data_IF_700296237172
#
_entry.id   IF_700296237172
#
_cell.length_a   1.000
_cell.length_b   1.000
_cell.length_c   1.000
_cell.angle_alpha   90.00
_cell.angle_beta   90.00
_cell.angle_gamma   90.00
#
_symmetry.space_group_name_H-M   'P 1'
#
loop_
_entity.id
_entity.type
_entity.pdbx_description
1 polymer ?
#
# COMPACT_ATOMS: atom_id res chain seq x y z
N UNK A 1 -1.53 4.53 67.68
CA UNK A 1 0.23 5.18 67.99
C UNK A 1 0.53 4.82 66.28
N UNK A 2 0.21 5.69 65.30
CA UNK A 2 0.82 5.53 64.12
C UNK A 2 1.74 6.42 63.86
N UNK A 3 2.90 6.35 63.13
CA UNK A 3 3.91 7.18 63.02
C UNK A 3 4.16 7.25 60.87
N UNK A 4 3.71 8.38 60.56
CA UNK A 4 3.95 8.37 59.51
C UNK A 4 5.30 8.88 58.46
N UNK A 5 5.87 8.60 57.82
CA UNK A 5 7.10 8.58 57.24
C UNK A 5 7.05 9.84 56.39
N UNK A 6 8.14 10.99 57.28
CA UNK A 6 8.93 11.54 56.57
C UNK A 6 8.60 12.00 55.11
N UNK A 7 7.97 13.79 54.72
CA UNK A 7 8.12 14.13 53.48
C UNK A 7 8.91 15.35 53.73
N UNK A 8 10.83 15.21 52.68
CA UNK A 8 11.04 16.33 53.04
C UNK A 8 11.28 17.49 51.65
N UNK A 9 10.24 18.05 52.06
CA UNK A 9 9.94 19.48 51.56
C UNK A 9 11.34 20.80 51.61
N UNK A 10 11.81 20.70 51.19
CA UNK A 10 13.17 21.66 50.76
C UNK A 10 12.53 22.86 50.74
N UNK A 11 13.03 23.43 52.07
CA UNK A 11 12.74 25.04 51.88
C UNK A 11 12.81 26.25 50.90
N UNK A 12 12.38 26.08 50.33
CA UNK A 12 13.02 27.66 48.99
C UNK A 12 13.18 28.78 49.84
N UNK A 13 13.89 29.40 50.49
CA UNK A 13 14.65 30.66 51.31
C UNK A 13 13.79 31.80 50.33
N UNK A 14 13.84 32.65 51.04
CA UNK A 14 12.59 33.73 50.89
C UNK A 14 14.31 34.55 50.96
N UNK A 15 14.58 35.12 49.78
CA UNK A 15 16.03 35.34 49.86
C UNK A 15 15.23 36.95 49.41
N UNK A 16 15.35 38.18 50.54
CA UNK A 16 15.31 39.53 50.43
C UNK A 16 16.23 40.23 49.09
N UNK A 17 14.81 41.18 48.55
CA UNK A 17 15.38 42.04 47.25
C UNK A 17 16.86 43.04 47.68
N UNK A 18 17.55 42.36 47.40
CA UNK A 18 18.85 43.94 48.00
C UNK A 18 19.11 44.37 46.30
N UNK A 19 18.41 45.60 46.08
CA UNK A 19 18.51 46.52 44.78
C UNK A 19 19.51 46.85 45.01
N UNK A 20 20.68 45.83 44.67
CA UNK A 20 21.64 46.83 43.92
C UNK A 20 21.71 47.07 42.12
N UNK A 21 22.29 48.08 41.79
CA UNK A 21 21.91 48.28 40.56
C UNK A 21 23.73 47.72 40.16
N UNK A 22 23.44 46.32 39.54
CA UNK A 22 24.28 45.54 38.60
C UNK A 22 24.32 46.33 37.44
N UNK A 23 25.72 46.79 37.30
CA UNK A 23 25.43 47.72 35.97
C UNK A 23 25.48 45.81 34.50
N UNK A 24 24.40 46.53 33.79
CA UNK A 24 23.87 45.05 33.22
C UNK A 24 25.36 45.04 32.02
N UNK A 25 25.70 43.72 31.95
CA UNK A 25 26.92 43.91 30.67
C UNK A 25 26.72 43.90 29.25
N UNK A 26 27.36 45.15 29.11
CA UNK A 26 26.83 46.10 27.63
C UNK A 26 27.21 45.01 26.37
N UNK A 27 26.86 43.57 26.45
CA UNK A 27 26.68 42.62 25.82
C UNK A 27 25.18 41.79 25.37
N UNK A 28 24.56 42.99 24.99
CA UNK A 28 23.39 42.24 24.21
C UNK A 28 23.72 40.90 23.11
N UNK A 29 24.15 39.96 24.54
CA UNK A 29 24.00 38.42 23.51
C UNK A 29 22.82 38.22 23.44
N UNK A 30 22.38 38.04 22.24
CA UNK A 30 21.21 38.03 21.94
C UNK A 30 21.37 36.47 21.70
N UNK A 31 20.63 35.97 22.54
CA UNK A 31 21.27 34.76 22.91
C UNK A 31 20.25 33.58 22.02
N UNK A 32 20.82 33.86 20.92
CA UNK A 32 20.36 32.80 20.06
C UNK A 32 20.04 31.66 20.25
N UNK A 33 18.51 31.44 20.02
CA UNK A 33 17.75 29.84 20.34
C UNK A 33 18.30 29.47 19.66
N UNK A 34 19.29 29.03 19.34
CA UNK A 34 19.97 27.47 18.76
C UNK A 34 19.08 26.13 19.29
N UNK A 35 18.72 25.62 18.07
CA UNK A 35 17.82 23.58 18.59
C UNK A 35 19.18 22.99 18.70
N UNK A 36 20.45 22.99 19.46
CA UNK A 36 21.50 22.14 19.44
C UNK A 36 21.54 21.62 20.83
N UNK A 37 20.32 21.53 21.22
CA UNK A 37 19.92 20.90 22.52
C UNK A 37 18.84 19.50 22.21
N UNK A 38 19.15 18.18 22.16
CA UNK A 38 18.41 17.13 22.24
C UNK A 38 16.99 17.50 22.64
N UNK A 39 17.10 18.41 23.87
CA UNK A 39 15.52 18.59 24.61
C UNK A 39 14.02 19.11 23.76
N UNK A 40 15.21 20.47 22.70
CA UNK A 40 14.12 20.97 22.49
C UNK A 40 13.76 20.36 20.66
N UNK A 41 15.02 19.56 20.47
CA UNK A 41 15.18 18.97 19.21
C UNK A 41 13.62 17.80 19.28
N UNK A 42 13.26 17.33 20.30
CA UNK A 42 12.23 16.54 21.11
C UNK A 42 11.29 16.68 21.05
N UNK A 43 11.04 18.30 21.29
CA UNK A 43 9.85 19.05 21.74
C UNK A 43 9.54 19.43 20.19
N UNK A 44 10.09 19.85 18.74
CA UNK A 44 9.53 20.03 17.55
C UNK A 44 9.50 19.04 17.11
N UNK A 45 9.92 18.12 17.22
CA UNK A 45 9.36 16.62 16.75
C UNK A 45 8.72 15.66 17.07
N UNK A 46 7.62 16.25 18.02
CA UNK A 46 6.75 15.47 18.76
C UNK A 46 6.07 15.45 18.08
N UNK A 47 5.11 14.03 17.53
CA UNK A 47 3.81 13.52 17.05
C UNK A 47 2.69 13.44 18.00
N UNK A 48 1.76 13.69 17.89
CA UNK A 48 0.85 13.20 18.48
C UNK A 48 0.19 11.76 18.74
N UNK A 49 -0.32 11.11 19.91
CA UNK A 49 -0.70 9.85 19.66
C UNK A 49 -2.31 10.03 18.93
N UNK A 50 -2.89 8.76 18.73
CA UNK A 50 -4.22 8.68 17.86
C UNK A 50 -4.98 9.08 18.99
N UNK A 51 -5.98 9.82 18.57
CA UNK A 51 -7.16 9.92 19.43
C UNK A 51 -7.77 8.79 19.70
N UNK A 52 -7.93 7.60 19.46
CA UNK A 52 -8.65 6.34 20.10
C UNK A 52 -7.66 6.08 21.58
N UNK A 53 -6.82 6.59 21.52
CA UNK A 53 -5.58 6.50 22.79
C UNK A 53 -5.82 7.53 23.95
N UNK A 54 -6.64 8.53 23.50
CA UNK A 54 -6.29 9.78 24.61
C UNK A 54 -8.34 9.29 24.73
N UNK A 55 -8.66 8.80 25.99
CA UNK A 55 -9.77 8.46 26.44
C UNK A 55 -10.34 9.87 26.97
N UNK A 56 -11.18 10.32 26.77
CA UNK A 56 -12.29 11.30 27.02
C UNK A 56 -12.39 10.70 28.73
N UNK A 57 -11.96 12.24 29.62
CA UNK A 57 -12.70 11.46 31.32
C UNK A 57 -13.75 10.88 31.60
N UNK A 58 -14.93 10.54 30.95
CA UNK A 58 -15.97 10.29 31.30
C UNK A 58 -16.04 8.23 31.28
N UNK A 59 -14.65 7.91 30.69
CA UNK A 59 -15.45 6.43 31.51
C UNK A 59 -14.84 5.59 32.76
N UNK A 60 -15.92 5.47 33.16
CA UNK A 60 -16.56 5.05 34.23
C UNK A 60 -15.84 3.37 35.01
N UNK A 61 -15.53 2.58 33.61
CA UNK A 61 -14.80 1.18 33.87
C UNK A 61 -13.93 1.01 32.89
N UNK A 62 -13.37 0.15 33.04
CA UNK A 62 -12.24 -0.77 32.24
C UNK A 62 -13.08 -1.26 30.78
N UNK A 63 -12.77 -0.94 29.40
CA UNK A 63 -13.23 -1.62 28.33
C UNK A 63 -12.19 -1.64 27.27
N UNK A 64 -12.55 -2.66 26.51
CA UNK A 64 -11.78 -3.39 25.34
C UNK A 64 -11.72 -2.07 24.13
N UNK A 65 -11.13 -1.36 23.72
CA UNK A 65 -11.39 -0.99 22.81
C UNK A 65 -10.83 -1.30 20.99
N UNK A 66 -11.36 -1.79 20.29
CA UNK A 66 -11.25 -2.04 18.62
C UNK A 66 -10.75 -1.42 17.99
N UNK A 67 -9.33 -1.02 18.07
CA UNK A 67 -8.27 -0.17 16.58
C UNK A 67 -7.87 -0.78 15.74
N UNK A 68 -8.69 -0.45 14.91
CA UNK A 68 -8.15 -1.57 13.69
C UNK A 68 -7.20 -0.53 13.04
N UNK A 69 -5.36 -0.67 13.03
CA UNK A 69 -4.36 0.39 12.47
C UNK A 69 -4.58 0.27 11.33
N UNK A 70 -4.34 2.03 10.65
CA UNK A 70 -4.24 2.04 8.99
C UNK A 70 -3.04 1.77 8.40
N UNK A 71 -2.27 0.73 9.00
CA UNK A 71 -1.49 0.03 8.06
C UNK A 71 -1.61 -1.28 7.58
N UNK A 72 -0.69 -1.51 6.56
CA UNK A 72 -1.14 -2.82 5.85
C UNK A 72 -0.87 -4.20 6.85
N UNK A 73 -1.72 -5.21 6.38
CA UNK A 73 -1.30 -5.99 7.89
C UNK A 73 -0.57 -7.11 7.35
N UNK A 74 0.19 -7.38 8.24
CA UNK A 74 1.42 -8.61 8.11
C UNK A 74 0.95 -10.10 7.55
N UNK A 75 1.84 -10.71 6.94
CA UNK A 75 1.96 -12.06 6.63
C UNK A 75 1.26 -12.80 7.92
N UNK A 76 1.26 -12.89 9.09
CA UNK A 76 1.07 -13.61 9.79
C UNK A 76 -0.92 -13.55 10.26
N UNK A 77 -1.60 -12.45 9.42
CA UNK A 77 -2.88 -11.90 9.49
C UNK A 77 -3.84 -12.76 8.23
N UNK A 78 -3.33 -14.27 8.20
CA UNK A 78 -3.92 -14.82 7.91
C UNK A 78 -5.53 -14.94 7.14
N UNK A 79 -6.19 -14.81 6.10
CA UNK A 79 -7.55 -14.38 5.63
C UNK A 79 -8.23 -15.72 5.98
N UNK A 80 -9.43 -15.82 6.08
CA UNK A 80 -9.94 -16.79 6.31
C UNK A 80 -9.69 -18.28 5.69
N UNK A 81 -9.47 -18.20 3.91
CA UNK A 81 -9.74 -18.72 3.06
C UNK A 81 -8.47 -19.48 3.09
N UNK A 82 -7.69 -19.01 3.50
CA UNK A 82 -6.33 -20.04 3.69
C UNK A 82 -5.87 -20.91 5.16
N UNK A 83 -7.06 -20.66 5.70
CA UNK A 83 -7.21 -21.20 7.47
C UNK A 83 -7.98 -22.88 6.78
N UNK A 84 -7.56 -24.15 7.78
CA UNK A 84 -8.10 -25.37 7.45
C UNK A 84 -9.65 -25.09 8.26
N UNK A 85 -10.25 -25.98 7.41
CA UNK A 85 -11.77 -26.01 7.66
C UNK A 85 -12.27 -25.92 9.23
N UNK A 86 -11.31 -26.45 9.94
CA UNK A 86 -11.42 -27.14 11.49
C UNK A 86 -10.93 -25.96 12.32
N UNK A 87 -10.42 -24.57 12.10
CA UNK A 87 -9.56 -24.12 12.51
C UNK A 87 -10.95 -23.05 13.38
N UNK A 88 -11.28 -22.83 14.32
CA UNK A 88 -11.85 -22.09 14.96
C UNK A 88 -12.19 -20.58 15.18
N UNK A 89 -10.91 -20.12 14.40
CA UNK A 89 -10.64 -18.48 13.78
C UNK A 89 -11.71 -18.21 12.72
N UNK A 90 -11.60 -19.16 11.81
CA UNK A 90 -12.64 -19.33 10.67
C UNK A 90 -14.32 -18.66 11.21
N UNK A 91 -14.60 -18.82 12.62
CA UNK A 91 -15.48 -18.18 12.85
C UNK A 91 -16.26 -16.89 13.02
N UNK A 92 -14.80 -16.69 14.19
CA UNK A 92 -14.32 -15.48 14.59
C UNK A 92 -14.28 -14.28 13.65
N UNK A 93 -13.56 -14.21 12.35
CA UNK A 93 -13.96 -13.60 11.11
C UNK A 93 -15.19 -13.32 10.45
N UNK A 94 -16.00 -14.47 10.75
CA UNK A 94 -17.56 -14.20 10.23
C UNK A 94 -18.16 -13.22 11.13
N UNK A 95 -18.11 -13.56 12.23
CA UNK A 95 -18.63 -12.45 12.99
C UNK A 95 -18.32 -10.72 13.16
N UNK A 96 -16.78 -11.02 12.85
CA UNK A 96 -16.16 -9.77 12.92
C UNK A 96 -16.65 -9.08 11.36
N UNK A 97 -16.62 -9.72 10.10
CA UNK A 97 -17.23 -9.37 9.47
C UNK A 97 -18.82 -8.70 9.01
N UNK A 98 -19.13 -9.56 10.02
CA UNK A 98 -21.14 -8.99 10.28
C UNK A 98 -20.68 -7.96 11.24
N UNK A 99 -20.06 -7.61 12.07
CA UNK A 99 -19.56 -6.63 13.19
C UNK A 99 -19.55 -5.39 12.36
N UNK A 100 -18.23 -5.13 11.75
CA UNK A 100 -17.88 -4.24 10.53
C UNK A 100 -18.85 -3.76 9.72
N UNK A 101 -19.79 -4.32 9.36
CA UNK A 101 -20.61 -4.23 8.24
C UNK A 101 -21.37 -2.70 8.52
N UNK A 102 -21.71 -1.57 7.83
CA UNK A 102 -22.47 -0.86 8.51
C UNK A 102 -23.84 -0.94 7.78
N UNK A 103 -24.30 -1.34 9.32
CA UNK A 103 -26.03 -1.41 9.48
C UNK A 103 -26.15 -0.29 8.33
N UNK A 104 -26.70 -0.92 7.16
CA UNK A 104 -27.46 -0.19 5.93
C UNK A 104 -28.57 0.76 6.45
N UNK A 105 -27.69 1.95 7.05
CA UNK A 105 -28.64 3.29 7.04
C UNK A 105 -29.89 3.49 6.05
N UNK A 106 -30.86 2.95 6.40
CA UNK A 106 -31.84 3.33 5.38
C UNK A 106 -32.49 4.64 5.61
N UNK A 107 -31.80 5.61 5.57
CA UNK A 107 -31.70 7.02 5.07
C UNK A 107 -31.93 6.78 3.94
N UNK A 108 -33.35 7.30 3.76
CA UNK A 108 -33.88 8.45 2.31
C UNK A 108 -33.56 9.66 2.82
N UNK A 109 -32.22 9.53 2.43
CA UNK A 109 -31.59 10.86 2.75
C UNK A 109 -31.59 11.87 1.27
N UNK A 110 -32.62 12.81 1.05
CA UNK A 110 -32.40 13.65 -0.17
C UNK A 110 -31.38 14.67 -0.22
N UNK A 111 -31.07 14.15 -1.65
CA UNK A 111 -29.71 14.67 -2.13
C UNK A 111 -30.00 16.02 -2.99
N UNK A 112 -30.62 16.66 -1.56
CA UNK A 112 -30.64 18.38 -2.38
C UNK A 112 -29.38 19.38 -2.12
N UNK A 113 -28.75 19.94 -3.11
CA UNK A 113 -27.90 20.96 -3.78
C UNK A 113 -26.65 21.31 -3.00
N UNK A 114 -25.87 20.24 -1.84
CA UNK A 114 -24.43 20.49 -1.28
C UNK A 114 -23.86 19.77 -2.48
N UNK A 115 -23.48 19.24 -2.77
CA UNK A 115 -22.90 18.49 -3.64
C UNK A 115 -21.41 19.29 -4.19
N UNK A 116 -22.37 20.23 -4.91
CA UNK A 116 -21.72 21.20 -6.04
C UNK A 116 -20.70 21.95 -5.57
N UNK A 117 -20.70 22.34 -3.94
CA UNK A 117 -19.72 23.22 -3.40
C UNK A 117 -18.78 22.54 -3.12
N UNK A 118 -18.67 21.64 -3.18
CA UNK A 118 -17.30 20.63 -2.72
C UNK A 118 -16.14 20.26 -4.08
N UNK A 119 -14.82 20.86 -3.52
CA UNK A 119 -13.70 20.91 -4.14
C UNK A 119 -13.68 18.85 -4.56
N UNK A 120 -13.20 18.99 -6.18
CA UNK A 120 -12.90 17.60 -6.77
C UNK A 120 -11.97 16.51 -5.37
N UNK A 121 -11.17 17.17 -5.16
CA UNK A 121 -10.53 16.17 -4.23
C UNK A 121 -11.24 15.56 -2.93
N UNK A 122 -12.55 16.40 -2.63
CA UNK A 122 -13.03 15.91 -1.56
C UNK A 122 -14.02 15.08 -1.74
N UNK A 123 -15.10 14.93 -3.18
CA UNK A 123 -15.71 14.35 -3.49
C UNK A 123 -15.49 13.05 -4.11
N UNK A 124 -14.05 13.11 -4.42
CA UNK A 124 -13.15 11.83 -4.50
C UNK A 124 -12.54 10.63 -2.99
N UNK A 125 -12.34 11.30 -1.91
CA UNK A 125 -12.63 11.15 -0.76
C UNK A 125 -13.93 10.35 -0.41
N UNK A 126 -14.87 11.43 -0.07
CA UNK A 126 -16.33 10.48 -0.11
C UNK A 126 -16.52 9.72 -0.92
N UNK A 127 -16.63 9.43 -1.99
CA UNK A 127 -17.29 8.22 -2.80
C UNK A 127 -16.01 7.10 -2.83
N UNK A 128 -15.20 7.51 -1.82
CA UNK A 128 -14.43 5.62 -1.21
C UNK A 128 -15.25 5.77 0.02
N UNK A 129 -15.15 6.37 0.74
CA UNK A 129 -15.88 6.31 1.88
C UNK A 129 -17.63 5.62 1.74
N UNK A 130 -18.88 5.70 0.54
CA UNK A 130 -19.45 5.32 0.41
C UNK A 130 -19.85 4.11 -0.80
N UNK A 131 -18.99 3.31 -0.09
CA UNK A 131 -18.29 1.88 -1.00
C UNK A 131 -19.26 0.88 -0.43
N UNK A 132 -20.74 0.90 -0.63
CA UNK A 132 -20.96 -0.79 -0.29
C UNK A 132 -20.51 -1.90 -0.27
N UNK A 133 -20.56 -2.83 1.01
CA UNK A 133 -19.44 -3.55 1.26
C UNK A 133 -19.42 -4.90 -0.13
N UNK A 134 -20.36 -4.66 -1.24
CA UNK A 134 -20.40 -5.39 -2.46
C UNK A 134 -19.65 -4.89 -4.06
N UNK A 135 -19.09 -3.67 -4.16
CA UNK A 135 -18.61 -3.77 -4.81
C UNK A 135 -16.77 -3.43 -4.51
N UNK A 136 -16.33 -4.50 -5.21
CA UNK A 136 -15.28 -4.51 -5.86
C UNK A 136 -14.59 -2.99 -6.32
N UNK A 137 -12.69 -3.06 -5.77
CA UNK A 137 -12.48 -1.57 -6.57
C UNK A 137 -12.56 -2.32 -8.27
N UNK A 138 -12.12 -1.39 -8.80
CA UNK A 138 -11.95 -1.53 -10.23
C UNK A 138 -11.19 -2.99 -10.22
N UNK A 139 -11.58 -3.47 -11.69
CA UNK A 139 -9.87 -4.61 -12.00
C UNK A 139 -8.87 -3.79 -12.81
N UNK A 140 -7.47 -4.04 -12.27
CA UNK A 140 -6.52 -3.43 -12.95
C UNK A 140 -6.18 -4.50 -14.56
N UNK A 141 -6.98 -3.97 -15.97
CA UNK A 141 -7.19 -4.74 -16.90
C UNK A 141 -7.73 -5.04 -17.38
N UNK A 142 -8.47 -5.92 -18.57
CA UNK A 142 -9.35 -6.06 -19.07
C UNK A 142 -10.10 -7.76 -18.61
N UNK A 143 -11.05 -7.87 -18.26
CA UNK A 143 -11.27 -9.50 -17.69
C UNK A 143 -11.36 -10.13 -19.05
N UNK A 144 -10.43 -11.15 -18.92
CA UNK A 144 -9.76 -12.05 -19.67
C UNK A 144 -10.54 -13.64 -19.49
N UNK A 145 -11.64 -14.09 -20.46
CA UNK A 145 -12.27 -15.74 -20.50
C UNK A 145 -11.26 -16.59 -20.93
N UNK A 146 -11.22 -17.78 -20.20
CA UNK A 146 -10.44 -18.95 -20.94
C UNK A 146 -11.36 -19.61 -21.92
N UNK A 147 -10.76 -19.88 -23.37
CA UNK A 147 -11.71 -20.22 -24.47
C UNK A 147 -10.64 -21.69 -24.59
N UNK A 148 -11.56 -23.20 -24.54
CA UNK A 148 -11.27 -24.38 -24.85
C UNK A 148 -11.76 -24.55 -25.65
N UNK A 149 -11.83 -24.07 -26.88
CA UNK A 149 -12.26 -24.79 -28.40
C UNK A 149 -11.49 -25.54 -29.22
N UNK A 150 -10.32 -25.15 -29.14
CA UNK A 150 -8.95 -25.91 -29.90
C UNK A 150 -9.01 -27.53 -29.37
N UNK A 151 -9.03 -28.20 -30.85
CA UNK A 151 -9.17 -29.77 -31.26
C UNK A 151 -7.77 -30.35 -31.18
N UNK A 152 -7.33 -31.50 -30.87
CA UNK A 152 -6.10 -32.10 -31.55
C UNK A 152 -5.25 -31.85 -32.45
N UNK A 153 -6.32 -31.80 -33.74
CA UNK A 153 -6.35 -31.83 -35.45
C UNK A 153 -6.03 -30.56 -35.41
N UNK A 154 -6.18 -29.34 -34.69
CA UNK A 154 -5.74 -27.73 -35.19
C UNK A 154 -4.28 -27.10 -34.61
N UNK A 155 -4.01 -28.33 -33.27
CA UNK A 155 -2.85 -27.62 -33.11
C UNK A 155 -1.41 -28.76 -33.90
N UNK A 156 -2.39 -30.03 -34.47
CA UNK A 156 -1.07 -30.47 -35.72
C UNK A 156 -1.36 -29.78 -36.48
N UNK A 157 -1.81 -28.64 -37.64
CA UNK A 157 -1.90 -27.91 -38.24
C UNK A 157 -1.41 -26.85 -37.92
N UNK A 158 -1.82 -25.62 -36.69
CA UNK A 158 -0.66 -24.89 -36.05
C UNK A 158 1.27 -25.47 -36.64
N UNK A 159 1.30 -26.62 -35.70
CA UNK A 159 2.52 -27.04 -35.79
C UNK A 159 3.41 -27.22 -37.03
N UNK A 160 2.17 -27.63 -38.67
CA UNK A 160 2.66 -27.44 -39.71
C UNK A 160 2.98 -26.45 -40.27
N UNK A 161 1.79 -25.32 -40.05
CA UNK A 161 2.38 -23.92 -40.37
C UNK A 161 3.26 -23.89 -40.48
N UNK A 162 3.65 -23.53 -39.26
CA UNK A 162 4.77 -22.74 -38.46
C UNK A 162 5.89 -23.66 -38.53
N UNK A 163 6.09 -25.01 -38.77
CA UNK A 163 7.14 -25.71 -39.17
C UNK A 163 7.64 -25.08 -41.07
N UNK A 164 6.31 -25.17 -41.79
CA UNK A 164 6.32 -24.59 -43.28
C UNK A 164 7.39 -23.73 -43.50
N UNK A 165 6.64 -22.26 -42.69
CA UNK A 165 7.17 -20.99 -43.17
C UNK A 165 6.75 -20.47 -41.64
N UNK A 166 7.76 -19.99 -40.67
CA UNK A 166 7.65 -19.58 -39.60
C UNK A 166 7.66 -17.47 -39.57
N UNK A 167 7.93 -17.37 -40.68
CA UNK A 167 7.93 -15.75 -41.39
C UNK A 167 6.42 -15.65 -41.65
N UNK A 168 5.73 -16.37 -42.32
CA UNK A 168 4.72 -15.74 -42.95
C UNK A 168 3.27 -16.29 -41.70
N UNK A 169 3.40 -17.65 -41.30
CA UNK A 169 2.74 -18.25 -40.14
C UNK A 169 3.31 -17.00 -38.80
N UNK A 170 3.45 -16.33 -38.91
CA UNK A 170 3.87 -15.69 -37.41
C UNK A 170 2.61 -16.05 -35.93
N UNK A 171 3.20 -15.91 -35.19
CA UNK A 171 2.38 -16.36 -33.67
C UNK A 171 1.14 -15.23 -33.61
N UNK A 172 1.06 -14.13 -33.88
CA UNK A 172 0.02 -13.26 -33.95
C UNK A 172 -0.75 -13.61 -35.52
N UNK A 173 -1.01 -14.12 -36.45
CA UNK A 173 -1.26 -14.58 -37.48
C UNK A 173 -1.92 -15.88 -37.28
N UNK A 174 -1.94 -17.05 -36.63
CA UNK A 174 -2.25 -17.71 -36.35
C UNK A 174 -3.37 -17.76 -34.93
N UNK A 175 -2.94 -16.40 -33.98
CA UNK A 175 -3.89 -16.55 -33.09
C UNK A 175 -4.98 -15.67 -33.78
N UNK A 176 -5.04 -14.95 -34.91
CA UNK A 176 -6.15 -14.63 -35.27
C UNK A 176 -7.20 -15.48 -36.11
N UNK A 177 -6.60 -16.51 -36.94
CA UNK A 177 -7.11 -17.38 -37.46
C UNK A 177 -7.33 -18.40 -36.69
N UNK A 178 -7.12 -19.25 -35.75
CA UNK A 178 -7.91 -19.92 -34.81
C UNK A 178 -8.56 -19.43 -33.44
N UNK A 179 -8.78 -18.13 -33.41
CA UNK A 179 -9.16 -17.42 -32.30
C UNK A 179 -8.58 -17.76 -30.90
N UNK A 180 -7.35 -17.67 -30.78
CA UNK A 180 -6.62 -18.21 -29.71
C UNK A 180 -5.47 -17.49 -29.38
N UNK A 181 -5.11 -17.65 -27.52
CA UNK A 181 -3.92 -16.55 -27.15
C UNK A 181 -2.31 -16.99 -28.00
N UNK A 182 -1.99 -15.62 -28.09
CA UNK A 182 -0.81 -15.84 -28.89
C UNK A 182 0.35 -16.93 -28.33
N UNK A 183 0.11 -17.18 -26.58
CA UNK A 183 1.06 -17.80 -25.77
C UNK A 183 0.77 -19.24 -26.12
N UNK A 184 -0.84 -19.13 -26.24
CA UNK A 184 -0.85 -20.62 -26.46
C UNK A 184 -0.31 -21.46 -27.79
N UNK A 185 -0.48 -21.03 -28.84
CA UNK A 185 0.79 -21.00 -30.14
C UNK A 185 1.95 -21.37 -29.91
N UNK A 186 2.61 -19.77 -28.75
CA UNK A 186 4.15 -20.45 -28.52
C UNK A 186 4.52 -21.43 -27.93
N UNK A 187 3.26 -22.46 -27.22
CA UNK A 187 3.71 -23.31 -26.40
C UNK A 187 3.33 -24.23 -27.42
N UNK A 188 2.76 -24.35 -28.75
CA UNK A 188 2.23 -25.34 -29.33
C UNK A 188 3.24 -25.77 -30.52
N UNK A 189 4.16 -24.68 -30.75
CA UNK A 189 4.94 -25.29 -31.74
C UNK A 189 6.03 -23.90 -31.52
N UNK A 190 7.18 -24.23 -31.40
CA UNK A 190 8.64 -22.74 -31.00
C UNK A 190 9.15 -23.13 -32.30
N UNK A 191 9.79 -21.97 -32.39
CA UNK A 191 10.57 -21.82 -33.48
C UNK A 191 11.89 -21.04 -32.74
N UNK A 192 12.68 -22.01 -32.66
CA UNK A 192 13.75 -21.42 -32.34
C UNK A 192 15.03 -20.62 -33.27
N UNK A 193 15.47 -20.65 -34.36
CA UNK A 193 16.15 -20.05 -34.89
C UNK A 193 15.03 -18.45 -35.87
N UNK A 194 13.88 -18.79 -36.01
CA UNK A 194 13.57 -17.40 -35.82
C UNK A 194 13.60 -16.65 -34.22
N UNK A 195 13.65 -17.31 -33.37
CA UNK A 195 13.58 -16.69 -32.20
C UNK A 195 14.97 -16.25 -31.76
N UNK A 196 16.42 -16.75 -32.49
CA UNK A 196 17.95 -16.64 -32.55
C UNK A 196 17.73 -15.30 -33.18
N UNK A 197 17.11 -15.21 -34.41
CA UNK A 197 17.52 -14.12 -35.34
C UNK A 197 17.18 -13.01 -35.01
N UNK A 198 15.80 -12.98 -34.17
CA UNK A 198 15.07 -11.76 -32.90
C UNK A 198 16.05 -11.12 -31.91
N UNK A 199 15.90 -11.92 -31.34
CA UNK A 199 17.14 -12.10 -30.31
C UNK A 199 18.29 -11.06 -30.61
N UNK A 200 18.96 -11.64 -31.86
CA UNK A 200 19.91 -10.86 -32.26
C UNK A 200 19.71 -9.61 -32.84
N UNK A 201 18.77 -9.37 -33.28
CA UNK A 201 17.73 -7.98 -33.75
C UNK A 201 17.86 -7.20 -32.46
N UNK A 202 17.35 -7.73 -31.42
CA UNK A 202 17.01 -6.73 -30.10
C UNK A 202 18.32 -7.09 -29.35
N UNK A 203 19.35 -7.74 -29.49
CA UNK A 203 20.44 -7.29 -29.10
C UNK A 203 21.67 -5.74 -29.59
N UNK A 204 21.05 -6.09 -31.02
CA UNK A 204 21.75 -5.00 -32.10
C UNK A 204 21.31 -3.86 -31.62
N UNK A 205 19.85 -3.53 -31.25
CA UNK A 205 18.87 -2.32 -30.62
C UNK A 205 19.58 -2.09 -29.06
N UNK A 206 19.59 -2.78 -28.41
CA UNK A 206 20.37 -2.94 -27.01
C UNK A 206 21.67 -2.35 -26.97
N UNK A 207 22.39 -2.95 -28.21
CA UNK A 207 23.92 -2.09 -28.50
C UNK A 207 23.95 -0.77 -28.69
N UNK A 208 22.90 -0.32 -29.31
CA UNK A 208 22.60 1.42 -29.63
C UNK A 208 22.23 2.00 -28.42
N UNK A 209 22.13 1.46 -27.43
CA UNK A 209 21.61 2.27 -26.06
C UNK A 209 22.96 3.06 -25.38
N UNK A 210 22.82 4.23 -25.49
CA UNK A 210 23.85 5.24 -24.43
C UNK A 210 23.41 4.45 -23.24
N UNK A 211 24.79 5.29 -22.57
CA UNK A 211 24.71 4.91 -21.06
C UNK A 211 23.70 5.11 -19.97
N UNK A 212 23.16 5.91 -20.31
CA UNK A 212 21.80 6.34 -19.37
C UNK A 212 20.86 5.62 -19.45
N UNK A 213 20.55 5.24 -20.59
CA UNK A 213 19.38 4.11 -20.96
C UNK A 213 20.02 2.76 -20.17
N UNK A 214 20.84 2.41 -20.85
CA UNK A 214 21.34 1.13 -20.03
C UNK A 214 21.40 1.10 -18.32
N UNK A 215 21.86 2.05 -17.74
CA UNK A 215 22.07 1.96 -16.10
C UNK A 215 20.56 1.60 -15.86
N UNK A 216 19.59 3.26 -16.59
CA UNK A 216 17.79 3.09 -15.93
C UNK A 216 17.33 1.49 -16.01
N UNK A 217 17.43 0.70 -17.46
CA UNK A 217 17.37 -0.48 -17.75
C UNK A 217 18.05 -1.77 -16.95
N UNK A 218 18.87 -1.88 -16.29
CA UNK A 218 19.53 -2.63 -15.17
C UNK A 218 19.14 -2.34 -14.38
N UNK A 219 18.35 -0.74 -13.60
CA UNK A 219 17.83 -0.69 -12.69
C UNK A 219 16.17 -0.77 -12.18
N UNK A 220 15.88 -0.70 -13.74
CA UNK A 220 14.29 -1.39 -13.58
C UNK A 220 14.32 -3.10 -13.52
N UNK A 221 15.72 -3.68 -14.35
CA UNK A 221 15.38 -5.39 -13.80
C UNK A 221 15.93 -5.54 -12.23
N UNK A 222 16.88 -4.82 -11.63
CA UNK A 222 16.89 -5.14 -9.96
C UNK A 222 16.03 -4.55 -9.49
N UNK A 223 14.98 -3.74 -9.47
CA UNK A 223 13.79 -3.51 -9.35
C UNK A 223 12.51 -4.33 -9.07
N UNK A 224 12.58 -5.20 -10.32
CA UNK A 224 11.78 -6.55 -10.69
C UNK A 224 12.39 -7.81 -10.10
N UNK A 225 13.32 -7.87 -9.92
CA UNK A 225 13.92 -8.88 -8.73
C UNK A 225 13.41 -8.67 -7.64
N UNK A 226 14.11 -7.80 -6.89
CA UNK A 226 13.66 -7.36 -5.46
C UNK A 226 12.06 -7.75 -5.34
N UNK A 227 11.31 -7.34 -6.26
CA UNK A 227 9.81 -7.21 -5.88
C UNK A 227 9.44 -8.36 -5.18
N UNK A 228 10.23 -10.07 -6.13
CA UNK A 228 9.77 -11.17 -6.02
C UNK A 228 10.79 -11.61 -4.47
N UNK A 229 11.22 -11.04 -4.20
CA UNK A 229 12.09 -11.80 -3.07
C UNK A 229 11.57 -11.07 -1.82
N UNK A 230 10.20 -10.95 -1.49
CA UNK A 230 10.14 -9.87 -0.09
C UNK A 230 11.00 -9.65 0.78
N UNK A 231 11.96 -9.56 0.25
CA UNK A 231 12.76 -8.31 1.24
C UNK A 231 12.43 -6.75 1.35
#
# INVERSE_FOLDING_TARGET
MECLACASRSMRTLSRRNNALIPKPAHLQQQWRTEATARRLRKTLRVKSDPSFTAPVEETADHIIFNPPSSAPSVYHTPPIFLPASDPRRQLHVLAEQASSPKSANTTAEVDAAEDAMGPTRRLALSRLSRTSSALPPTIGRPRERKYHLKPEDVEEIRKLRAMDPKQWTVKRLAEFFDCNEFFIRLCASSPEAKAEEDAKIDAIKGRWGRTKREAREDRQKRKELWGRAD
#
